data_IF_259619961334
#
_entry.id   IF_259619961334
#
_cell.length_a   1.000
_cell.length_b   1.000
_cell.length_c   1.000
_cell.angle_alpha   90.00
_cell.angle_beta   90.00
_cell.angle_gamma   90.00
#
_symmetry.space_group_name_H-M   'P 1'
#
loop_
_entity.id
_entity.type
_entity.pdbx_description
1 polymer ?
#
# COMPACT_ATOMS: atom_id res chain seq x y z
N UNK A 1 20.36 -16.65 10.85
CA UNK A 1 20.81 -15.10 10.64
C UNK A 1 19.63 -14.52 10.03
N UNK A 2 18.52 -14.22 8.80
CA UNK A 2 17.48 -13.75 8.41
C UNK A 2 16.66 -13.67 9.98
N UNK A 3 16.19 -15.07 10.18
CA UNK A 3 14.84 -15.27 11.47
C UNK A 3 15.47 -14.86 12.40
N UNK A 4 16.77 -14.78 12.79
CA UNK A 4 17.09 -14.18 14.23
C UNK A 4 17.13 -12.47 14.22
N UNK A 5 17.33 -11.96 13.03
CA UNK A 5 17.04 -10.32 13.30
C UNK A 5 15.54 -10.26 13.11
N UNK A 6 14.84 -10.30 12.74
CA UNK A 6 13.60 -10.77 12.68
C UNK A 6 12.37 -11.08 13.82
N UNK A 7 13.31 -11.75 14.36
CA UNK A 7 12.54 -11.97 15.95
C UNK A 7 13.22 -11.62 17.09
N UNK A 8 14.43 -10.89 16.79
CA UNK A 8 14.88 -9.87 17.38
C UNK A 8 14.19 -8.48 18.11
N UNK A 9 13.58 -8.01 16.50
CA UNK A 9 13.05 -6.74 15.84
C UNK A 9 11.37 -7.40 16.83
N UNK A 10 11.10 -8.27 16.22
CA UNK A 10 9.58 -9.02 16.96
C UNK A 10 10.15 -8.82 18.81
N UNK A 11 10.39 -9.03 19.17
CA UNK A 11 10.86 -9.34 20.71
C UNK A 11 10.83 -7.60 21.17
N UNK A 12 11.82 -7.27 20.46
CA UNK A 12 11.40 -5.39 21.13
C UNK A 12 10.32 -4.57 20.79
N UNK A 13 9.81 -4.86 19.76
CA UNK A 13 8.72 -4.39 19.55
C UNK A 13 7.71 -4.87 20.31
N UNK A 14 7.59 -5.99 20.81
CA UNK A 14 6.63 -6.88 22.34
C UNK A 14 7.23 -5.89 23.62
N UNK A 15 8.22 -5.79 24.02
CA UNK A 15 9.03 -5.25 24.73
C UNK A 15 8.06 -3.77 24.91
N UNK A 16 8.32 -3.00 24.26
CA UNK A 16 8.10 -1.39 23.70
C UNK A 16 6.13 -1.22 23.85
N UNK A 17 5.65 -2.34 23.57
CA UNK A 17 4.35 -2.60 24.15
C UNK A 17 4.21 -2.49 25.35
N UNK A 18 4.58 -3.61 26.00
CA UNK A 18 4.69 -3.97 27.53
C UNK A 18 5.08 -2.71 28.41
N UNK A 19 5.83 -1.96 27.78
CA UNK A 19 6.65 -0.43 28.43
C UNK A 19 5.29 0.35 28.28
N UNK A 20 4.83 0.40 27.13
CA UNK A 20 3.75 1.36 27.33
C UNK A 20 2.34 1.21 27.45
N UNK A 21 1.89 0.32 27.99
CA UNK A 21 1.14 -0.22 28.70
C UNK A 21 1.13 0.09 30.31
N UNK A 22 2.60 0.02 30.87
CA UNK A 22 2.91 0.12 32.62
C UNK A 22 2.83 1.15 32.46
N UNK A 23 2.92 2.01 31.19
CA UNK A 23 3.85 3.60 31.37
C UNK A 23 2.41 4.60 31.73
N UNK A 24 1.23 4.03 31.16
CA UNK A 24 -0.23 4.27 31.04
C UNK A 24 -0.76 3.97 32.47
N UNK A 25 -0.03 2.90 33.41
CA UNK A 25 -0.31 2.81 34.72
C UNK A 25 -0.14 3.66 35.48
N UNK A 26 1.44 4.15 35.14
CA UNK A 26 2.23 5.24 35.89
C UNK A 26 2.71 6.82 35.51
N UNK A 27 1.92 7.95 36.44
CA UNK A 27 2.39 9.19 35.83
C UNK A 27 2.40 9.87 35.00
N UNK A 28 1.79 11.38 34.88
CA UNK A 28 1.53 12.15 34.21
C UNK A 28 2.82 12.36 32.79
N UNK A 29 2.52 11.68 31.54
CA UNK A 29 3.27 11.52 30.99
C UNK A 29 2.95 12.94 29.75
N UNK A 30 4.03 13.31 29.65
CA UNK A 30 3.42 14.25 27.78
C UNK A 30 3.51 13.42 26.80
N UNK A 31 2.48 13.26 25.98
CA UNK A 31 2.73 12.43 24.73
C UNK A 31 2.89 13.47 23.67
N UNK A 32 4.00 13.50 23.32
CA UNK A 32 3.99 14.08 21.74
C UNK A 32 3.99 13.51 20.53
N UNK A 33 2.99 13.30 19.97
CA UNK A 33 3.00 12.53 18.42
C UNK A 33 3.84 13.53 17.11
N UNK A 34 4.58 13.05 16.66
CA UNK A 34 5.38 13.54 15.50
C UNK A 34 4.86 12.62 14.44
N UNK A 35 4.16 13.32 13.22
CA UNK A 35 3.94 12.66 12.30
C UNK A 35 4.63 12.97 10.36
N UNK A 36 5.82 13.17 10.30
CA UNK A 36 6.59 13.62 9.23
C UNK A 36 7.04 12.53 8.73
N UNK A 37 6.73 12.70 7.45
CA UNK A 37 7.63 11.75 6.13
C UNK A 37 7.51 9.73 6.04
N UNK A 38 6.12 10.32 6.88
CA UNK A 38 5.93 8.51 6.72
C UNK A 38 6.48 7.96 8.55
N UNK A 39 7.30 8.36 9.13
CA UNK A 39 7.32 8.16 10.56
C UNK A 39 6.33 8.51 11.70
N UNK A 40 6.35 7.75 12.38
CA UNK A 40 5.43 8.51 13.58
C UNK A 40 6.83 8.34 14.74
N UNK A 41 6.81 9.47 15.13
CA UNK A 41 7.90 9.59 16.47
C UNK A 41 6.99 9.59 17.36
N UNK A 42 7.22 9.12 18.65
CA UNK A 42 6.37 9.05 19.53
C UNK A 42 7.47 9.72 20.99
N UNK A 43 7.55 10.47 21.68
CA UNK A 43 8.20 11.01 22.25
C UNK A 43 7.21 10.96 24.11
N UNK A 44 7.72 10.18 25.00
CA UNK A 44 6.96 9.77 26.04
C UNK A 44 7.86 10.89 26.99
N UNK A 45 7.72 12.14 27.92
CA UNK A 45 8.47 12.56 28.39
C UNK A 45 7.74 12.11 29.95
N UNK A 46 8.64 11.49 30.35
CA UNK A 46 8.22 11.10 31.70
C UNK A 46 9.28 12.19 33.11
N UNK A 47 8.08 13.10 33.55
CA UNK A 47 8.56 13.51 34.72
C UNK A 47 8.29 13.05 36.24
N UNK A 48 10.31 12.76 36.52
CA UNK A 48 10.62 12.34 37.13
C UNK A 48 11.66 12.89 38.11
N UNK A 49 11.85 12.59 39.32
CA UNK A 49 12.35 13.88 39.98
C UNK A 49 14.19 13.76 40.48
N UNK A 50 15.04 14.84 39.34
CA UNK A 50 16.11 14.98 39.62
C UNK A 50 17.11 14.06 38.31
N UNK A 51 17.21 14.16 37.38
CA UNK A 51 18.10 13.43 36.67
C UNK A 51 17.69 13.06 35.06
N UNK A 52 17.05 13.70 34.29
CA UNK A 52 16.33 13.66 33.60
C UNK A 52 16.86 12.76 31.70
N UNK A 53 16.83 11.56 32.08
CA UNK A 53 16.87 11.18 30.41
C UNK A 53 15.59 11.05 29.85
N UNK A 54 15.53 11.53 28.84
CA UNK A 54 14.64 11.57 27.96
C UNK A 54 14.83 10.54 26.99
N UNK A 55 13.51 9.23 27.28
CA UNK A 55 13.01 7.99 26.49
C UNK A 55 13.35 8.94 25.23
N UNK A 56 13.91 8.97 24.36
CA UNK A 56 12.97 8.74 22.52
C UNK A 56 12.89 8.07 22.07
N UNK A 57 11.43 7.04 22.15
CA UNK A 57 11.31 5.95 20.97
C UNK A 57 11.16 6.19 19.88
N UNK A 58 12.04 6.35 18.57
CA UNK A 58 11.79 6.48 17.11
C UNK A 58 11.15 4.96 17.10
N UNK A 59 9.68 5.13 16.89
CA UNK A 59 9.62 3.51 16.60
C UNK A 59 9.67 4.18 14.31
N UNK A 60 10.41 4.12 13.85
CA UNK A 60 10.52 3.63 12.81
C UNK A 60 9.28 2.29 12.52
N UNK A 61 8.67 2.52 12.35
CA UNK A 61 7.67 1.47 11.91
C UNK A 61 7.82 1.25 10.35
N UNK A 62 8.21 0.30 9.85
CA UNK A 62 7.76 -0.24 8.27
C UNK A 62 6.78 0.50 7.74
N UNK A 63 6.26 1.78 7.59
CA UNK A 63 5.37 2.30 6.95
C UNK A 63 5.62 2.60 5.44
N UNK A 64 5.13 2.01 4.41
CA UNK A 64 5.48 2.57 3.54
C UNK A 64 5.06 3.79 2.85
N UNK A 65 6.12 4.33 2.00
CA UNK A 65 6.08 5.89 1.69
C UNK A 65 6.34 5.92 -0.14
N UNK A 66 5.75 6.60 -0.74
CA UNK A 66 5.97 7.28 -2.16
C UNK A 66 8.06 6.62 -2.31
N UNK A 67 8.48 7.04 -1.70
CA UNK A 67 10.13 6.76 -1.98
C UNK A 67 10.44 5.36 -1.82
N UNK A 68 10.03 4.85 -0.97
CA UNK A 68 9.81 2.80 -1.64
C UNK A 68 9.51 2.03 -2.70
N UNK A 69 7.85 2.43 -2.83
CA UNK A 69 7.64 2.18 -3.97
C UNK A 69 8.05 2.94 -5.08
N UNK A 70 8.74 3.37 -5.09
CA UNK A 70 9.52 4.35 -6.50
C UNK A 70 10.68 3.47 -6.57
N UNK A 71 11.12 2.73 -5.55
CA UNK A 71 12.13 2.43 -5.76
C UNK A 71 12.53 0.40 -6.28
N UNK A 72 10.86 -0.10 -5.97
CA UNK A 72 10.21 -1.55 -6.13
C UNK A 72 11.27 -1.51 -7.03
N UNK A 73 11.69 -3.10 -7.42
CA UNK A 73 11.83 -3.60 -8.94
C UNK A 73 10.75 -3.80 -9.39
N UNK A 74 10.35 -3.20 -10.51
CA UNK A 74 9.00 -3.57 -11.82
C UNK A 74 9.35 -4.40 -12.73
N UNK A 75 8.18 -5.11 -12.53
CA UNK A 75 8.18 -6.24 -13.12
C UNK A 75 6.46 -6.34 -14.22
N UNK A 76 6.82 -6.61 -15.52
CA UNK A 76 5.93 -6.71 -16.46
C UNK A 76 5.50 -8.20 -16.46
N UNK A 77 3.61 -8.24 -16.53
CA UNK A 77 3.01 -9.56 -16.55
C UNK A 77 3.25 -10.03 -18.08
N UNK A 78 3.43 -11.74 -18.45
CA UNK A 78 3.65 -12.05 -19.35
C UNK A 78 2.68 -11.37 -20.61
N UNK A 79 2.40 -11.69 -21.72
CA UNK A 79 0.90 -11.76 -22.63
C UNK A 79 -0.52 -12.80 -22.33
N UNK A 80 0.01 -12.90 -21.54
CA UNK A 80 -1.61 -13.63 -21.11
C UNK A 80 -1.44 -13.48 -19.29
N UNK A 81 -1.25 -12.41 -19.08
CA UNK A 81 -1.47 -11.48 -18.13
C UNK A 81 -0.75 -11.92 -16.64
N UNK A 82 -0.04 -12.98 -16.77
CA UNK A 82 0.79 -13.61 -15.71
C UNK A 82 2.40 -13.35 -15.08
N UNK A 83 2.34 -12.63 -13.79
CA UNK A 83 3.52 -12.85 -12.99
C UNK A 83 3.98 -13.78 -12.34
N UNK A 84 5.08 -14.18 -12.94
CA UNK A 84 5.08 -16.08 -12.13
C UNK A 84 5.34 -15.37 -10.13
N UNK A 85 5.46 -16.89 -9.76
CA UNK A 85 5.50 -17.27 -8.03
C UNK A 85 6.87 -16.65 -7.77
N UNK A 86 7.46 -16.64 -8.54
CA UNK A 86 9.19 -17.06 -8.56
C UNK A 86 9.75 -15.04 -8.34
N UNK A 87 9.56 -14.41 -9.71
CA UNK A 87 9.30 -13.04 -9.35
C UNK A 87 8.45 -11.85 -8.58
N UNK A 88 7.37 -12.38 -8.45
CA UNK A 88 6.38 -12.07 -6.77
C UNK A 88 6.86 -12.11 -5.94
N UNK A 89 7.26 -13.26 -5.47
CA UNK A 89 7.70 -13.20 -3.90
C UNK A 89 9.31 -12.63 -3.70
N UNK A 90 10.14 -12.65 -4.94
CA UNK A 90 11.27 -11.74 -4.75
C UNK A 90 11.22 -10.34 -5.02
N UNK A 91 10.34 -10.04 -5.47
CA UNK A 91 10.65 -8.49 -5.58
C UNK A 91 8.99 -7.37 -5.15
N UNK A 92 8.08 -8.47 -4.78
CA UNK A 92 6.96 -7.87 -4.26
C UNK A 92 7.30 -7.36 -3.04
N UNK A 93 7.41 -5.77 -2.15
CA UNK A 93 7.65 -5.43 -0.75
C UNK A 93 6.65 -6.34 -0.30
N UNK A 94 6.53 -6.72 1.15
CA UNK A 94 5.98 -7.46 2.29
C UNK A 94 5.82 -6.79 3.54
N UNK A 95 4.52 -6.16 3.63
CA UNK A 95 4.42 -5.71 4.74
C UNK A 95 3.11 -6.82 5.95
N UNK A 96 4.06 -6.74 6.75
CA UNK A 96 3.70 -8.34 7.85
C UNK A 96 2.49 -7.35 8.66
N UNK A 97 0.86 -7.52 8.43
CA UNK A 97 -0.14 -6.83 8.86
C UNK A 97 0.18 -6.55 10.50
N UNK A 98 1.15 -7.54 11.11
CA UNK A 98 1.50 -7.46 12.57
C UNK A 98 1.50 -5.99 13.62
N UNK A 99 2.37 -5.72 12.54
CA UNK A 99 3.06 -4.09 12.98
C UNK A 99 1.21 -3.26 12.89
N UNK A 100 -0.06 -3.19 12.52
CA UNK A 100 -0.81 -2.49 12.53
C UNK A 100 -1.93 -3.01 12.89
N UNK A 101 -2.85 -2.99 14.39
CA UNK A 101 -4.03 -3.37 14.07
C UNK A 101 -4.82 -3.72 13.14
N UNK A 102 -5.10 -2.63 12.56
CA UNK A 102 -6.14 -2.30 11.38
C UNK A 102 -6.08 -3.15 10.47
N UNK A 103 -4.02 -2.93 9.93
CA UNK A 103 -3.94 -4.19 8.78
C UNK A 103 -4.35 -5.49 9.21
N UNK A 104 -3.97 -6.18 10.36
CA UNK A 104 -4.54 -6.93 10.72
C UNK A 104 -5.49 -7.48 10.62
N UNK A 105 -6.72 -6.49 10.85
CA UNK A 105 -7.65 -6.79 10.80
C UNK A 105 -8.56 -7.35 9.28
N UNK A 106 -7.88 -6.40 8.81
CA UNK A 106 -8.64 -6.40 7.11
C UNK A 106 -7.73 -7.91 6.64
N UNK A 107 -6.69 -8.00 6.92
CA UNK A 107 -5.98 -9.26 6.48
C UNK A 107 -6.42 -10.53 7.25
N UNK A 108 -6.56 -10.97 8.41
CA UNK A 108 -7.29 -11.70 8.97
C UNK A 108 -9.23 -11.53 8.24
N UNK A 109 -9.51 -10.68 7.97
CA UNK A 109 -10.93 -11.00 7.43
C UNK A 109 -10.52 -11.69 6.27
N UNK A 110 -9.93 -11.37 5.31
CA UNK A 110 -9.85 -11.42 4.13
C UNK A 110 -9.10 -13.48 3.90
N UNK A 111 -8.50 -13.94 5.09
CA UNK A 111 -7.66 -15.04 5.23
C UNK A 111 -9.49 -15.78 5.45
N UNK A 112 -10.26 -15.23 6.62
CA UNK A 112 -11.32 -16.30 7.04
C UNK A 112 -12.24 -16.06 6.20
N UNK A 113 -12.99 -15.23 4.96
CA UNK A 113 -13.72 -14.86 5.00
C UNK A 113 -13.57 -14.91 3.08
N UNK A 114 -12.82 -14.71 2.57
CA UNK A 114 -11.89 -14.68 1.00
C UNK A 114 -12.32 -13.39 0.49
N UNK A 115 -12.40 -12.97 -0.53
CA UNK A 115 -12.38 -11.74 -0.91
C UNK A 115 -12.34 -12.07 -2.70
N UNK A 116 -13.60 -12.64 -2.58
CA UNK A 116 -14.36 -12.73 -3.71
C UNK A 116 -15.10 -11.70 -5.27
N UNK A 117 -15.39 -10.24 -4.11
CA UNK A 117 -15.10 -9.60 -4.85
C UNK A 117 -14.29 -8.39 -5.16
N UNK A 118 -13.04 -8.51 -4.58
CA UNK A 118 -11.90 -7.67 -4.52
C UNK A 118 -11.77 -6.51 -3.38
N UNK A 119 -13.18 -6.39 -2.78
CA UNK A 119 -13.84 -5.05 -2.28
C UNK A 119 -13.15 -5.29 -0.77
N UNK A 120 -12.66 -5.86 -0.12
CA UNK A 120 -11.88 -6.73 1.20
C UNK A 120 -10.14 -5.56 0.79
N UNK A 121 -10.03 -6.57 -0.45
CA UNK A 121 -8.40 -6.10 -0.29
C UNK A 121 -8.59 -4.41 -0.84
N UNK A 122 -9.59 -4.19 -1.54
CA UNK A 122 -9.64 -2.69 -1.74
C UNK A 122 -9.56 -1.74 -0.94
N UNK A 123 -10.66 -2.33 0.35
CA UNK A 123 -10.57 -1.74 2.13
C UNK A 123 -9.25 -1.56 2.52
N UNK A 124 -8.59 -2.71 2.44
CA UNK A 124 -7.14 -2.38 3.15
C UNK A 124 -6.02 -1.84 2.04
N UNK A 125 -6.38 -1.62 0.93
CA UNK A 125 -5.58 -0.34 -0.15
C UNK A 125 -5.46 0.77 0.39
N UNK A 126 -7.41 0.86 0.64
CA UNK A 126 -7.74 2.32 0.57
C UNK A 126 -6.88 2.75 1.92
N UNK A 127 -6.80 2.00 3.36
CA UNK A 127 -6.48 2.19 4.79
C UNK A 127 -4.82 2.73 4.43
N UNK A 128 -4.07 1.39 3.45
CA UNK A 128 -2.19 1.49 3.40
C UNK A 128 -2.08 3.32 2.69
N UNK A 129 -2.83 3.36 1.39
CA UNK A 129 -2.44 4.19 0.76
C UNK A 129 -3.41 5.77 1.40
N UNK A 130 -4.13 5.97 2.17
CA UNK A 130 -4.97 6.91 2.36
C UNK A 130 -4.22 7.13 3.55
N UNK A 131 -4.25 6.05 4.92
CA UNK A 131 -3.85 6.26 5.85
C UNK A 131 -2.71 6.43 6.70
N UNK A 132 -1.61 5.34 5.64
CA UNK A 132 -0.12 5.59 6.01
C UNK A 132 0.56 6.39 5.04
N UNK A 133 0.23 6.52 4.26
CA UNK A 133 0.96 7.11 3.25
C UNK A 133 0.20 8.62 2.90
N UNK A 134 -0.56 8.91 3.40
CA UNK A 134 -1.26 9.83 3.59
C UNK A 134 -1.79 10.42 2.05
N UNK A 135 -2.12 9.49 1.66
CA UNK A 135 -2.12 10.16 0.03
C UNK A 135 -3.62 10.59 -0.14
N UNK A 136 -4.41 11.09 -1.41
CA UNK A 136 -5.37 11.52 -1.92
C UNK A 136 -6.23 10.67 -2.44
N UNK A 137 -7.37 9.54 -2.25
CA UNK A 137 -8.03 9.18 -3.16
C UNK A 137 -8.94 10.03 -4.26
N UNK A 138 -9.04 9.55 -5.06
CA UNK A 138 -9.21 9.91 -6.89
C UNK A 138 -10.41 8.71 -7.19
N UNK A 139 -11.70 9.11 -7.69
CA UNK A 139 -12.80 8.24 -8.27
C UNK A 139 -12.36 7.89 -9.77
N UNK A 140 -11.49 6.20 -9.51
CA UNK A 140 -10.52 6.24 -11.21
C UNK A 140 -11.34 4.99 -11.86
N UNK A 141 -12.77 4.75 -11.19
CA UNK A 141 -14.00 3.61 -11.49
C UNK A 141 -14.47 4.41 -12.82
N UNK A 142 -15.15 3.49 -13.51
CA UNK A 142 -15.90 3.74 -14.97
C UNK A 142 -16.84 3.23 -15.16
N UNK A 143 -18.25 3.76 -14.43
CA UNK A 143 -19.78 2.55 -14.07
C UNK A 143 -19.24 1.91 -13.23
N UNK A 144 -20.25 0.96 -13.01
CA UNK A 144 -20.36 -0.08 -11.92
C UNK A 144 -18.91 -0.93 -10.99
N UNK A 145 -18.25 -1.32 -12.54
CA UNK A 145 -16.93 -2.16 -12.36
C UNK A 145 -15.98 -2.28 -13.08
N UNK A 146 -15.49 -1.04 -13.85
CA UNK A 146 -14.58 -0.66 -14.75
C UNK A 146 -13.37 0.30 -14.17
N UNK A 147 -12.51 0.14 -14.34
CA UNK A 147 -11.11 1.38 -14.55
C UNK A 147 -10.47 0.75 -13.24
N UNK A 148 -9.92 1.74 -12.47
CA UNK A 148 -8.89 1.47 -11.80
C UNK A 148 -9.38 0.97 -10.32
N UNK A 149 -9.08 -0.43 -9.49
CA UNK A 149 -9.38 -0.50 -8.49
C UNK A 149 -8.78 0.66 -7.19
N UNK A 150 -7.76 1.54 -7.22
CA UNK A 150 -7.46 2.65 -6.59
C UNK A 150 -6.75 3.58 -7.63
N UNK A 151 -6.72 5.01 -7.09
CA UNK A 151 -6.39 6.12 -7.95
C UNK A 151 -5.96 7.12 -6.87
N UNK A 152 -4.79 7.36 -6.37
CA UNK A 152 -3.92 8.01 -5.41
C UNK A 152 -3.30 9.34 -5.79
N UNK A 153 -3.21 9.95 -5.11
CA UNK A 153 -2.09 11.62 -5.67
C UNK A 153 -1.29 11.92 -4.27
N UNK A 154 -0.20 12.42 -4.68
CA UNK A 154 0.22 12.76 -3.27
C UNK A 154 0.44 14.59 -4.28
N UNK A 155 0.05 15.47 -3.46
CA UNK A 155 -0.34 16.77 -3.77
C UNK A 155 -1.74 16.90 -4.45
N UNK A 156 -1.81 17.63 -5.30
CA UNK A 156 -3.12 18.12 -5.92
C UNK A 156 -3.34 18.00 -7.06
N UNK A 157 -4.82 17.67 -7.68
CA UNK A 157 -4.77 17.56 -8.75
C UNK A 157 -4.68 18.11 -10.21
N UNK A 158 -4.32 19.27 -9.63
CA UNK A 158 -3.66 20.52 -10.46
C UNK A 158 -2.55 20.93 -10.40
N UNK A 159 -1.72 19.81 -9.75
CA UNK A 159 -0.19 19.75 -9.25
C UNK A 159 0.58 19.01 -8.17
N UNK A 160 0.12 17.78 -9.26
CA UNK A 160 0.70 16.48 -8.36
C UNK A 160 1.97 16.06 -8.78
N UNK A 161 2.65 15.51 -7.36
CA UNK A 161 4.29 15.10 -7.22
C UNK A 161 3.81 13.38 -7.56
N UNK A 162 2.74 12.50 -7.42
CA UNK A 162 3.07 11.77 -7.68
C UNK A 162 1.61 10.80 -7.84
N UNK A 163 1.56 10.03 -8.78
CA UNK A 163 0.27 9.69 -8.90
C UNK A 163 0.76 7.91 -8.78
N UNK A 164 -0.41 7.34 -7.82
CA UNK A 164 -0.63 5.63 -7.80
C UNK A 164 -2.10 5.03 -8.57
N UNK A 165 -1.33 4.45 -9.41
CA UNK A 165 -2.46 3.40 -10.22
C UNK A 165 -2.52 2.12 -9.52
N UNK A 166 -3.50 1.70 -8.73
CA UNK A 166 -3.50 0.37 -7.90
C UNK A 166 -4.33 -0.95 -8.60
N UNK A 167 -3.95 -2.04 -8.50
CA UNK A 167 -5.15 -2.93 -9.11
C UNK A 167 -5.04 -4.36 -7.46
N UNK A 168 -5.79 -4.40 -7.45
CA UNK A 168 -6.01 -5.32 -6.03
C UNK A 168 -6.19 -6.58 -6.83
N UNK A 169 -5.55 -8.09 -6.29
CA UNK A 169 -5.80 -9.49 -6.64
C UNK A 169 -5.51 -9.99 -5.81
N UNK A 170 -6.32 -11.24 -5.66
CA UNK A 170 -6.46 -12.99 -4.89
C UNK A 170 -4.95 -13.48 -5.47
N UNK A 171 -4.00 -14.09 -4.63
CA UNK A 171 -2.82 -14.31 -4.92
C UNK A 171 -3.26 -15.88 -4.25
N UNK A 172 -3.84 -16.86 -5.54
CA UNK A 172 -3.99 -18.31 -5.55
C UNK A 172 -2.92 -19.28 -5.36
N UNK A 173 -1.90 -19.08 -5.96
CA UNK A 173 -0.79 -20.29 -6.00
C UNK A 173 0.78 -19.59 -5.66
N UNK A 174 0.88 -17.99 -5.36
CA UNK A 174 1.73 -17.39 -5.26
C UNK A 174 2.52 -16.40 -6.19
N UNK A 175 1.86 -16.73 -7.61
CA UNK A 175 1.88 -15.66 -8.49
C UNK A 175 0.71 -14.79 -8.82
N UNK A 176 0.72 -14.17 -9.85
CA UNK A 176 -0.53 -12.27 -10.06
C UNK A 176 -1.26 -12.66 -11.15
N UNK A 177 -2.30 -13.07 -11.81
CA UNK A 177 -3.11 -12.84 -12.83
C UNK A 177 -3.53 -11.48 -12.74
N UNK A 178 -2.93 -11.04 -14.04
CA UNK A 178 -3.52 -9.54 -14.62
C UNK A 178 -5.06 -10.04 -15.73
N UNK A 179 -6.08 -9.53 -16.24
CA UNK A 179 -6.53 -9.88 -16.98
C UNK A 179 -5.42 -9.92 -18.78
N UNK A 180 -6.04 -10.80 -19.40
CA UNK A 180 -4.52 -10.75 -20.65
C UNK A 180 -4.99 -9.95 -21.98
N UNK A 181 -4.59 -9.85 -22.55
CA UNK A 181 -5.04 -9.09 -23.78
C UNK A 181 -5.40 -10.19 -24.74
N UNK A 182 -7.04 -9.46 -25.31
CA UNK A 182 -7.67 -10.40 -26.17
C UNK A 182 -7.46 -9.93 -27.22
N UNK A 183 -6.66 -10.10 -28.17
CA UNK A 183 -6.87 -9.55 -29.89
C UNK A 183 -8.44 -9.54 -31.01
N UNK A 184 -9.03 -11.07 -30.38
CA UNK A 184 -10.47 -11.02 -30.64
C UNK A 184 -11.61 -9.72 -30.56
N UNK A 185 -11.35 -9.25 -28.98
CA UNK A 185 -12.12 -9.00 -28.55
C UNK A 185 -11.53 -7.30 -28.55
N UNK A 186 -10.39 -7.07 -29.07
CA UNK A 186 -9.60 -5.43 -28.81
C UNK A 186 -9.47 -4.92 -27.61
N UNK A 187 -9.67 -6.10 -26.37
CA UNK A 187 -9.48 -6.14 -25.19
C UNK A 187 -7.97 -6.07 -24.78
N UNK A 188 -7.35 -4.94 -24.11
CA UNK A 188 -6.43 -4.59 -23.65
C UNK A 188 -5.53 -4.98 -22.33
N UNK A 189 -4.49 -5.84 -22.78
CA UNK A 189 -4.01 -6.14 -21.07
C UNK A 189 -4.10 -5.29 -19.80
N UNK A 190 -4.93 -5.79 -19.28
CA UNK A 190 -4.86 -5.06 -17.72
C UNK A 190 -3.57 -4.35 -16.95
N UNK A 191 -3.46 -3.10 -16.63
CA UNK A 191 -2.43 -2.14 -15.98
C UNK A 191 -1.30 -2.16 -17.38
N UNK A 192 -1.09 -2.64 -18.17
CA UNK A 192 -0.48 -2.08 -19.41
C UNK A 192 -0.58 -0.21 -19.66
N UNK A 193 0.35 0.33 -20.61
CA UNK A 193 0.19 1.93 -20.79
C UNK A 193 -1.34 2.15 -21.91
N UNK A 194 -1.12 0.77 -22.92
CA UNK A 194 -2.57 1.07 -23.72
C UNK A 194 -3.75 0.64 -22.88
N UNK A 195 -3.83 -0.01 -21.87
CA UNK A 195 -4.76 0.08 -20.94
C UNK A 195 -5.56 0.83 -20.07
N UNK A 196 -4.56 1.54 -19.59
CA UNK A 196 -4.27 2.71 -18.51
C UNK A 196 -4.93 3.69 -19.71
N UNK A 197 -4.44 4.37 -20.92
CA UNK A 197 -4.61 5.26 -21.82
C UNK A 197 -6.71 5.22 -21.81
N UNK A 198 -6.45 3.71 -22.18
CA UNK A 198 -8.05 3.35 -22.20
C UNK A 198 -8.70 4.09 -21.20
N UNK A 199 -8.67 3.13 -19.83
CA UNK A 199 -9.55 4.15 -18.93
C UNK A 199 -9.66 5.57 -19.05
N UNK A 200 -8.23 5.75 -18.77
CA UNK A 200 -8.36 7.54 -18.88
C UNK A 200 -9.19 8.17 -19.70
N UNK A 201 -9.41 7.87 -21.01
CA UNK A 201 -10.42 8.35 -22.25
C UNK A 201 -11.71 7.65 -21.59
N UNK A 202 -12.09 6.83 -20.62
CA UNK A 202 -13.10 6.48 -20.43
C UNK A 202 -13.62 7.24 -19.56
N UNK A 203 -12.57 7.65 -18.99
CA UNK A 203 -13.16 8.43 -17.44
C UNK A 203 -13.48 10.04 -18.11
N UNK A 204 -12.29 10.41 -18.72
CA UNK A 204 -12.57 11.95 -19.64
C UNK A 204 -14.50 11.74 -19.84
N UNK A 205 -14.88 10.71 -20.86
CA UNK A 205 -15.86 10.49 -21.46
C UNK A 205 -17.11 10.45 -20.55
N UNK A 206 -16.97 9.94 -19.70
CA UNK A 206 -17.79 9.92 -17.88
C UNK A 206 -18.03 10.93 -17.10
N UNK A 207 -17.55 12.23 -17.83
CA UNK A 207 -17.42 13.16 -17.20
C UNK A 207 -16.40 13.76 -16.22
N UNK A 208 -15.21 12.37 -15.69
CA UNK A 208 -14.07 12.78 -15.14
C UNK A 208 -12.90 13.69 -15.60
N UNK A 209 -13.04 14.56 -16.41
CA UNK A 209 -12.14 15.51 -16.43
C UNK A 209 -11.24 15.52 -16.08
N UNK A 210 -10.93 16.20 -15.01
CA UNK A 210 -9.94 16.58 -13.87
C UNK A 210 -8.92 15.71 -13.94
N UNK A 211 -9.32 14.07 -13.40
CA UNK A 211 -8.59 12.95 -12.97
C UNK A 211 -8.16 12.53 -14.54
N UNK A 212 -9.09 12.68 -15.62
CA UNK A 212 -8.28 12.06 -16.75
C UNK A 212 -7.45 13.23 -17.52
N UNK A 213 -7.46 14.25 -17.16
CA UNK A 213 -6.50 15.73 -17.65
C UNK A 213 -5.32 15.91 -16.86
N UNK A 214 -5.33 15.15 -15.63
CA UNK A 214 -4.23 15.43 -14.55
C UNK A 214 -3.08 13.83 -15.04
N UNK A 215 -3.50 12.90 -15.20
CA UNK A 215 -3.14 11.33 -15.74
C UNK A 215 -2.55 11.91 -17.51
N UNK A 216 -3.35 12.83 -18.19
CA UNK A 216 -2.74 13.13 -19.40
C UNK A 216 -1.70 13.93 -19.57
N UNK A 217 -1.76 14.87 -18.78
CA UNK A 217 -0.59 15.88 -17.94
C UNK A 217 0.68 15.49 -17.28
N UNK A 218 0.44 14.00 -17.07
CA UNK A 218 1.34 13.95 -15.96
C UNK A 218 2.18 12.30 -15.68
N UNK A 219 2.42 11.88 -17.23
CA UNK A 219 2.24 10.68 -17.39
C UNK A 219 3.59 10.32 -16.98
N UNK A 220 4.60 10.56 -16.24
CA UNK A 220 5.96 10.54 -15.68
C UNK A 220 5.95 10.44 -14.35
N UNK A 221 4.76 10.55 -14.08
CA UNK A 221 4.32 10.87 -12.11
C UNK A 221 3.48 9.62 -11.75
N UNK A 222 3.25 9.02 -13.03
CA UNK A 222 2.11 7.73 -12.73
C UNK A 222 3.16 6.15 -12.69
N UNK A 223 2.82 5.55 -11.57
CA UNK A 223 3.28 4.39 -10.92
C UNK A 223 2.37 3.76 -10.44
N UNK A 224 2.31 2.36 -10.87
CA UNK A 224 1.27 1.22 -11.08
C UNK A 224 1.90 0.12 -10.43
N UNK A 225 1.02 -0.12 -9.55
CA UNK A 225 1.02 -1.27 -8.30
C UNK A 225 0.14 -2.16 -8.67
N UNK A 226 0.45 -3.21 -8.66
CA UNK A 226 -0.59 -4.16 -7.96
C UNK A 226 0.03 -4.89 -6.54
N UNK A 227 -1.48 -4.92 -6.20
CA UNK A 227 -1.45 -5.29 -4.39
C UNK A 227 -2.47 -6.65 -4.31
N UNK A 228 -1.15 -7.71 -3.12
CA UNK A 228 -2.41 -8.93 -2.24
C UNK A 228 -2.18 -9.17 -1.05
N UNK A 229 -3.37 -9.86 -0.65
CA UNK A 229 -2.59 -10.23 0.69
C UNK A 229 -2.68 -11.70 0.52
N UNK A 230 -1.87 -11.96 1.01
CA UNK A 230 -0.93 -13.27 1.21
C UNK A 230 -1.93 -14.73 1.79
N UNK A 231 -3.21 -15.23 1.62
CA UNK A 231 -4.05 -15.79 2.08
C UNK A 231 -3.18 -17.30 3.15
N UNK A 232 -2.26 -17.61 3.30
CA UNK A 232 -1.93 -18.54 4.35
C UNK A 232 -0.49 -17.31 5.25
N UNK A 233 -0.22 -16.35 5.20
CA UNK A 233 0.54 -15.96 6.11
C UNK A 233 0.14 -14.44 6.15
N UNK A 234 -1.14 -13.81 5.69
CA UNK A 234 -1.60 -12.40 6.39
C UNK A 234 -0.84 -11.08 5.29
N UNK A 235 0.46 -11.71 4.73
CA UNK A 235 1.51 -10.56 4.34
C UNK A 235 0.78 -9.51 3.34
N UNK A 236 0.86 -8.76 3.47
CA UNK A 236 0.34 -7.83 2.43
C UNK A 236 1.69 -7.62 1.00
N UNK A 237 1.42 -7.96 -0.12
CA UNK A 237 2.51 -7.91 -1.14
C UNK A 237 1.63 -6.74 -1.92
N UNK A 238 3.25 -5.31 -2.25
CA UNK A 238 3.29 -5.14 -2.91
C UNK A 238 4.09 -5.15 -4.42
N UNK A 239 3.89 -4.93 -5.72
CA UNK A 239 4.42 -5.11 -6.74
C UNK A 239 4.49 -4.11 -7.48
N UNK A 240 6.01 -3.16 -8.28
CA UNK A 240 5.30 -2.12 -9.33
C UNK A 240 5.52 -2.70 -10.69
N UNK A 241 4.61 -2.47 -11.67
CA UNK A 241 4.42 -2.87 -12.32
C UNK A 241 4.80 -2.08 -14.01
N UNK A 242 5.98 -2.03 -14.17
CA UNK A 242 6.57 -1.34 -15.43
C UNK A 242 6.91 0.26 -14.73
N UNK A 243 7.04 0.73 -15.93
CA UNK A 243 6.78 2.14 -15.64
C UNK A 243 5.46 2.59 -16.95
N UNK A 244 5.09 3.71 -16.70
CA UNK A 244 3.76 4.63 -17.50
C UNK A 244 4.70 5.30 -18.18
#
# INVERSE_FOLDING_TARGET
MLDEAANAARQITQEAYTLLDDAEAAVSAEKTVIRENGAVQTTIKQEGEVGHESLVITQAANYIDDALLSGLSAELPTTSGYISKSKFTSNAHKIDPQVDPILKGHADDIIANGDLTGAKTETLQNYLFENKMGLTRLDGKVGSNNGFDGLFVKGATNNPEKIFITECKQQWSGGVSLAPENLNTGLLAQMSDNWVQSVVTRLRSAGKTDVADMLIAHPTLVEKIVLTVNKSTGDINLLKLGNY
#
